data_IF_168524419843
#
_entry.id   IF_168524419843
#
_cell.length_a   1.000
_cell.length_b   1.000
_cell.length_c   1.000
_cell.angle_alpha   90.00
_cell.angle_beta   90.00
_cell.angle_gamma   90.00
#
_symmetry.space_group_name_H-M   'P 1'
#
loop_
_entity.id
_entity.type
_entity.pdbx_description
1 polymer ?
#
# COMPACT_ATOMS: atom_id res chain seq x y z
N UNK A 1 -1.73 -13.86 0.23
CA UNK A 1 -1.84 -12.39 0.60
C UNK A 1 -2.69 -12.42 1.94
N UNK A 2 -3.35 -13.31 2.21
CA UNK A 2 -4.25 -14.15 2.72
C UNK A 2 -3.73 -13.56 4.23
N UNK A 3 -2.71 -13.72 4.98
CA UNK A 3 -2.58 -13.42 6.01
C UNK A 3 -2.49 -12.46 6.31
N UNK A 4 -2.26 -11.41 5.27
CA UNK A 4 -2.68 -9.92 5.70
C UNK A 4 -4.28 -9.51 5.89
N UNK A 5 -5.14 -10.17 5.96
CA UNK A 5 -6.28 -9.98 5.68
C UNK A 5 -6.91 -9.30 7.20
N UNK A 6 -5.86 -9.74 8.08
CA UNK A 6 -6.65 -9.49 9.94
C UNK A 6 -5.01 -9.89 10.25
N UNK A 7 -3.87 -9.19 10.48
CA UNK A 7 -3.04 -9.40 11.06
C UNK A 7 -2.72 -9.68 12.54
N UNK A 8 -3.65 -8.91 12.95
CA UNK A 8 -4.06 -9.40 14.64
C UNK A 8 -5.04 -10.91 14.71
N UNK A 9 -5.60 -11.10 14.29
CA UNK A 9 -5.81 -12.14 14.52
C UNK A 9 -5.12 -13.49 13.95
N UNK A 10 -3.76 -13.52 13.22
CA UNK A 10 -3.13 -14.54 13.52
C UNK A 10 -1.57 -14.01 14.27
N UNK A 11 -2.08 -13.25 15.04
CA UNK A 11 -1.12 -12.53 16.22
C UNK A 11 0.77 -12.33 16.14
N UNK A 12 0.27 -11.68 14.48
CA UNK A 12 1.56 -11.18 13.84
C UNK A 12 1.62 -9.83 13.75
N UNK A 13 0.44 -9.33 14.79
CA UNK A 13 0.51 -7.35 14.94
C UNK A 13 -0.33 -6.97 16.57
N UNK A 14 0.05 -6.08 17.11
CA UNK A 14 -0.39 -5.58 18.78
C UNK A 14 -1.41 -5.19 17.85
N UNK A 15 -2.33 -5.03 19.15
CA UNK A 15 -4.07 -4.15 18.93
C UNK A 15 -3.60 -2.56 18.24
N UNK A 16 -4.65 -2.49 17.15
CA UNK A 16 -4.42 -1.07 16.35
C UNK A 16 -3.96 -0.04 16.20
N UNK A 17 -4.28 0.35 17.39
CA UNK A 17 -4.71 1.31 18.26
C UNK A 17 -3.00 1.28 19.13
N UNK A 18 -2.22 0.77 19.51
CA UNK A 18 -0.75 0.05 19.96
C UNK A 18 0.58 0.01 18.91
N UNK A 19 0.11 -0.15 17.92
CA UNK A 19 0.92 -0.82 16.91
C UNK A 19 1.58 0.71 16.05
N UNK A 20 3.01 0.66 15.67
CA UNK A 20 4.11 0.94 15.17
C UNK A 20 3.97 0.55 14.04
N UNK A 21 3.69 0.31 12.82
CA UNK A 21 4.09 -0.48 11.57
C UNK A 21 5.17 0.19 10.37
N UNK A 22 5.91 -0.78 9.74
CA UNK A 22 6.62 -0.44 9.06
C UNK A 22 6.97 -1.81 7.70
N UNK A 23 7.65 -0.64 6.38
CA UNK A 23 8.15 -1.99 6.02
C UNK A 23 9.50 -2.24 6.14
N UNK A 24 10.45 -1.16 6.54
CA UNK A 24 11.62 -1.22 6.71
C UNK A 24 11.90 -0.61 7.86
N UNK A 25 13.10 -0.79 8.43
CA UNK A 25 13.66 0.28 9.69
C UNK A 25 15.29 0.44 9.48
N UNK A 26 15.92 1.05 10.30
CA UNK A 26 17.20 0.93 10.57
C UNK A 26 17.98 0.02 10.95
N UNK A 27 17.33 -1.04 11.61
CA UNK A 27 18.67 -2.08 11.83
C UNK A 27 18.56 -2.87 10.54
N UNK A 28 17.48 -3.17 9.91
CA UNK A 28 17.28 -4.16 8.99
C UNK A 28 18.41 -4.19 7.49
N UNK A 29 18.18 -2.54 7.25
CA UNK A 29 19.83 -2.40 6.10
C UNK A 29 21.02 -2.25 6.87
N UNK A 30 21.13 -2.06 8.17
CA UNK A 30 22.58 -1.33 8.85
C UNK A 30 22.89 -2.72 9.55
N UNK A 31 22.59 -3.43 9.50
CA UNK A 31 23.06 -4.55 10.84
C UNK A 31 22.75 -5.89 10.28
N UNK A 32 23.93 -6.23 9.82
CA UNK A 32 24.55 -7.52 8.98
C UNK A 32 23.27 -8.84 9.66
N UNK A 33 23.14 -8.97 10.65
CA UNK A 33 22.40 -9.99 11.44
C UNK A 33 20.86 -9.76 10.33
N UNK A 34 20.33 -8.79 10.00
CA UNK A 34 19.12 -8.77 9.55
C UNK A 34 19.08 -8.09 7.85
N UNK A 35 20.52 -8.00 7.36
CA UNK A 35 20.66 -7.57 5.88
C UNK A 35 19.42 -8.18 5.08
N UNK A 36 19.85 -9.98 5.14
CA UNK A 36 18.53 -11.22 4.64
C UNK A 36 17.17 -10.32 4.20
N UNK A 37 16.94 -9.57 5.12
CA UNK A 37 15.03 -9.23 5.24
C UNK A 37 14.98 -7.95 4.38
N UNK A 38 15.91 -7.74 3.88
CA UNK A 38 15.69 -6.38 2.88
C UNK A 38 14.95 -6.99 1.80
N UNK A 39 13.83 -6.31 1.79
CA UNK A 39 12.98 -7.02 0.76
C UNK A 39 13.62 -6.42 -0.91
N UNK A 40 13.30 -7.01 -1.89
CA UNK A 40 13.21 -6.63 -3.09
C UNK A 40 12.05 -5.06 -3.43
N UNK A 41 12.95 -4.00 -4.09
CA UNK A 41 12.63 -3.23 -3.82
C UNK A 41 10.62 -2.93 -4.34
N UNK A 42 10.71 -3.24 -5.08
CA UNK A 42 8.90 -3.95 -5.94
C UNK A 42 8.17 -4.24 -4.72
N UNK A 43 8.79 -5.38 -3.57
CA UNK A 43 7.69 -5.86 -2.38
C UNK A 43 8.20 -4.64 -1.86
N UNK A 44 8.90 -3.78 -1.86
CA UNK A 44 9.05 -2.77 -0.04
C UNK A 44 7.56 -1.61 -0.62
N UNK A 45 7.57 -1.32 -1.80
CA UNK A 45 6.56 -0.49 -2.47
C UNK A 45 5.39 -1.07 -1.95
N UNK A 46 4.74 -2.76 -2.44
CA UNK A 46 3.56 -3.26 -2.02
C UNK A 46 3.58 -3.17 -0.40
N UNK A 47 4.62 -3.61 0.36
CA UNK A 47 4.46 -3.21 1.52
C UNK A 47 4.15 -1.65 2.30
N UNK A 48 4.64 -0.49 1.90
CA UNK A 48 4.58 0.79 2.17
C UNK A 48 2.71 0.87 1.75
N UNK A 49 2.22 0.32 0.36
CA UNK A 49 0.99 0.21 -0.46
C UNK A 49 0.01 -0.15 0.92
N UNK A 50 -0.12 -1.13 1.38
CA UNK A 50 -0.56 -1.95 2.19
C UNK A 50 -0.18 -0.96 3.60
N UNK A 51 0.53 -0.56 4.48
CA UNK A 51 0.95 -0.22 5.57
C UNK A 51 -0.03 1.64 5.62
N UNK A 52 0.43 1.78 4.52
CA UNK A 52 -0.03 2.99 4.81
C UNK A 52 -1.72 3.64 4.49
N UNK A 53 -2.36 2.56 3.37
CA UNK A 53 -3.47 2.24 3.28
C UNK A 53 -4.76 1.44 4.51
N UNK A 54 -4.20 0.90 5.18
CA UNK A 54 -5.17 -0.31 5.67
C UNK A 54 -5.52 1.04 6.45
N UNK A 55 -6.19 0.03 7.53
CA UNK A 55 -7.07 0.76 8.62
C UNK A 55 -6.40 0.15 10.44
N UNK A 56 -5.84 1.16 11.22
CA UNK A 56 -5.08 0.83 11.68
C UNK A 56 -3.66 0.43 12.21
N UNK A 57 -3.05 1.00 13.36
CA UNK A 57 -1.29 1.13 13.54
C UNK A 57 -1.19 2.92 12.96
N UNK A 58 0.17 2.88 13.21
CA UNK A 58 0.82 4.59 13.05
C UNK A 58 1.90 4.11 11.69
N UNK A 59 1.64 4.42 10.65
CA UNK A 59 2.74 3.92 9.74
C UNK A 59 4.37 4.86 9.74
N UNK A 60 4.91 4.37 9.96
CA UNK A 60 6.47 4.54 10.40
C UNK A 60 7.36 4.67 8.87
N UNK A 61 7.58 5.61 8.07
CA UNK A 61 8.43 5.74 7.30
C UNK A 61 9.82 5.85 7.14
N UNK A 62 10.89 5.39 6.85
CA UNK A 62 12.31 5.13 7.37
C UNK A 62 13.14 6.32 6.14
N UNK A 63 14.06 6.94 6.75
CA UNK A 63 14.57 7.58 5.63
C UNK A 63 16.01 7.47 6.31
N UNK A 64 16.94 7.87 5.48
CA UNK A 64 18.50 7.92 6.11
C UNK A 64 19.40 8.84 5.23
N UNK A 65 20.82 8.55 5.81
CA UNK A 65 21.77 9.43 4.91
C UNK A 65 22.25 8.58 4.24
N UNK A 66 22.28 7.28 3.58
CA UNK A 66 23.03 6.55 2.93
C UNK A 66 23.74 5.34 3.99
N UNK A 67 23.75 5.04 4.81
CA UNK A 67 24.48 4.61 6.13
C UNK A 67 25.40 2.83 5.41
N UNK A 68 24.13 2.12 4.65
CA UNK A 68 23.73 0.75 4.35
C UNK A 68 24.36 1.07 2.74
N UNK A 69 25.05 2.21 2.36
CA UNK A 69 24.86 2.08 0.81
C UNK A 69 24.32 1.10 -0.39
N UNK A 70 23.35 0.52 0.44
CA UNK A 70 22.17 -0.14 -0.56
C UNK A 70 21.52 0.60 -1.56
N UNK A 71 21.74 0.17 -2.79
CA UNK A 71 21.25 1.05 -4.25
C UNK A 71 19.40 0.71 -4.35
N UNK A 72 18.82 1.59 -4.81
CA UNK A 72 17.81 1.12 -5.82
C UNK A 72 18.08 0.67 -7.36
N UNK A 73 16.99 0.67 -8.09
CA UNK A 73 17.34 0.32 -9.09
C UNK A 73 17.63 0.95 -10.22
N UNK A 74 17.71 2.60 -9.92
CA UNK A 74 18.34 3.20 -10.40
C UNK A 74 19.62 3.70 -10.33
N UNK A 75 20.65 3.02 -9.12
CA UNK A 75 21.65 3.26 -8.76
C UNK A 75 21.76 4.68 -7.84
N UNK A 76 20.44 4.40 -7.07
CA UNK A 76 20.75 5.96 -5.93
C UNK A 76 20.50 5.32 -4.82
N UNK A 77 20.94 6.20 -3.48
CA UNK A 77 20.30 5.34 -2.16
C UNK A 77 19.29 5.16 -1.73
N UNK A 78 18.98 3.82 -1.65
CA UNK A 78 17.28 3.53 -1.48
C UNK A 78 16.94 4.12 -0.55
N UNK A 79 17.01 4.62 0.55
CA UNK A 79 16.12 5.18 1.50
C UNK A 79 16.39 6.51 1.80
N UNK A 80 17.28 7.28 0.87
CA UNK A 80 17.84 8.75 1.12
C UNK A 80 16.27 9.39 1.24
N UNK A 81 16.07 10.45 1.84
CA UNK A 81 15.09 11.14 0.93
C UNK A 81 13.75 10.37 0.69
N UNK A 82 13.26 9.51 1.24
CA UNK A 82 12.34 8.62 0.73
C UNK A 82 11.05 9.01 1.65
N UNK A 83 10.72 9.98 2.36
CA UNK A 83 9.59 10.86 2.64
C UNK A 83 9.59 11.65 1.05
N UNK A 84 10.44 12.29 0.12
CA UNK A 84 10.04 13.18 -0.86
C UNK A 84 9.85 11.97 -2.04
N UNK A 85 9.52 10.76 -1.60
CA UNK A 85 9.77 10.21 -2.89
C UNK A 85 8.15 10.61 -3.50
N UNK A 86 7.36 10.54 -4.87
CA UNK A 86 6.46 11.46 -5.49
C UNK A 86 5.31 9.76 -5.06
N UNK A 87 5.85 8.78 -4.73
CA UNK A 87 4.72 7.18 -4.47
C UNK A 87 4.49 7.33 -3.17
N UNK A 88 5.07 7.90 -2.06
CA UNK A 88 5.48 8.11 -0.88
C UNK A 88 4.26 8.99 -0.66
N UNK A 89 4.54 9.82 -0.77
CA UNK A 89 3.30 11.11 -1.00
C UNK A 89 2.30 10.67 -1.46
N UNK A 90 1.78 10.40 -2.42
CA UNK A 90 0.76 9.78 -2.98
C UNK A 90 -0.20 8.63 -2.28
N UNK A 91 1.02 7.65 -1.14
CA UNK A 91 0.13 6.89 -0.44
C UNK A 91 -0.29 7.80 1.05
N UNK A 92 0.64 8.64 1.58
CA UNK A 92 0.61 9.29 2.37
C UNK A 92 -0.87 10.38 2.13
N UNK A 93 -1.20 10.92 1.05
CA UNK A 93 -2.05 11.85 0.34
C UNK A 93 -3.82 11.09 0.64
N UNK A 94 -3.32 9.64 0.39
CA UNK A 94 -4.48 8.33 0.20
C UNK A 94 -4.65 7.95 1.87
N UNK A 95 -3.89 8.07 2.71
CA UNK A 95 -3.64 7.80 3.67
C UNK A 95 -4.59 9.04 4.39
N UNK A 96 -4.48 9.96 4.74
CA UNK A 96 -5.20 11.51 5.08
C UNK A 96 -6.74 11.56 4.58
N UNK A 97 -7.08 11.37 3.47
CA UNK A 97 -8.42 11.44 2.75
C UNK A 97 -9.07 10.36 3.67
N UNK A 98 -8.87 9.03 3.65
CA UNK A 98 -9.74 7.79 4.31
C UNK A 98 -9.18 7.88 5.68
N UNK A 99 -8.22 8.76 6.72
CA UNK A 99 -8.42 8.56 8.13
C UNK A 99 -9.73 8.15 8.89
N UNK A 100 -9.67 7.77 9.44
CA UNK A 100 -10.47 6.92 10.57
C UNK A 100 -11.66 6.43 9.46
N UNK A 101 -11.69 5.85 8.74
CA UNK A 101 -12.24 5.19 7.67
C UNK A 101 -11.73 3.43 8.04
N UNK A 102 -13.04 2.67 8.41
CA UNK A 102 -13.29 1.03 8.62
C UNK A 102 -12.63 0.40 7.22
N UNK A 103 -11.28 -0.07 7.25
CA UNK A 103 -11.22 -1.54 6.68
C UNK A 103 -12.26 -2.32 6.28
N UNK A 104 -12.73 -2.86 5.31
CA UNK A 104 -13.94 -3.98 4.95
C UNK A 104 -12.79 -4.84 4.08
N UNK A 105 -12.17 -5.99 3.36
CA UNK A 105 -11.28 -6.62 2.68
C UNK A 105 -12.94 -7.16 1.81
N UNK A 106 -12.29 -6.85 0.13
CA UNK A 106 -13.86 -7.26 -0.52
C UNK A 106 -13.03 -8.70 -1.36
N UNK A 107 -12.23 -8.44 -1.80
CA UNK A 107 -11.04 -9.44 -2.42
C UNK A 107 -9.56 -9.92 -1.96
N UNK A 108 -9.46 -11.52 -1.51
CA UNK A 108 -8.21 -11.49 -1.47
C UNK A 108 -8.06 -12.87 -2.04
N UNK A 109 -6.27 -13.44 -2.18
CA UNK A 109 -6.09 -14.26 -2.36
C UNK A 109 -4.39 -14.42 -2.24
N UNK A 110 -3.62 -15.54 -2.55
CA UNK A 110 -2.29 -15.27 -2.49
C UNK A 110 -1.69 -14.17 -3.38
N UNK A 111 -2.08 -14.06 -4.21
CA UNK A 111 -1.27 -12.91 -4.95
C UNK A 111 -2.07 -11.51 -5.38
N UNK A 112 -3.34 -11.28 -4.75
CA UNK A 112 -3.87 -9.56 -4.60
C UNK A 112 -4.57 -9.94 -3.78
N UNK A 113 -4.91 -8.64 -3.08
CA UNK A 113 -5.82 -7.82 -2.05
C UNK A 113 -6.48 -6.97 -2.28
N UNK A 114 -7.54 -6.61 -2.03
CA UNK A 114 -8.59 -5.27 -2.64
C UNK A 114 -9.14 -4.91 -1.07
N UNK A 115 -9.11 -3.86 -0.76
CA UNK A 115 -10.21 -3.68 0.22
C UNK A 115 -10.48 -2.20 0.08
N UNK A 116 -11.74 -1.72 0.91
CA UNK A 116 -12.14 -0.43 1.01
C UNK A 116 -11.57 0.14 2.15
N UNK A 117 -12.07 1.62 2.34
CA UNK A 117 -11.83 2.48 3.40
C UNK A 117 -12.74 3.14 3.57
N UNK A 118 -14.42 2.71 4.14
CA UNK A 118 -15.45 3.17 3.82
C UNK A 118 -16.00 3.42 2.48
N UNK A 119 -16.68 4.46 2.23
CA UNK A 119 -17.51 4.68 1.17
C UNK A 119 -16.54 6.05 0.16
N UNK A 120 -15.07 5.91 0.92
CA UNK A 120 -14.44 6.93 0.19
C UNK A 120 -13.11 6.70 -0.42
N UNK A 121 -12.42 5.57 -0.22
CA UNK A 121 -11.75 4.81 -1.07
C UNK A 121 -11.79 3.31 -0.99
N UNK A 122 -10.66 2.98 -2.18
CA UNK A 122 -10.43 1.59 -2.49
C UNK A 122 -8.64 1.61 -2.60
N UNK A 123 -8.73 0.09 -2.11
CA UNK A 123 -7.08 -0.12 -2.09
C UNK A 123 -7.05 -1.50 -2.97
N UNK A 124 -6.25 -1.54 -4.02
CA UNK A 124 -6.17 -2.72 -4.36
C UNK A 124 -4.54 -3.00 -4.89
N UNK A 125 -4.27 -4.55 -4.43
CA UNK A 125 -2.38 -4.59 -4.28
C UNK A 125 -2.84 -6.06 -5.07
N UNK A 126 -1.59 -6.36 -6.13
CA UNK A 126 -1.11 -7.66 -6.98
C UNK A 126 0.48 -7.46 -6.80
N UNK A 127 0.82 -8.55 -6.32
CA UNK A 127 2.28 -9.23 -6.47
C UNK A 127 2.46 -9.75 -7.60
N UNK A 128 1.34 -10.45 -8.02
CA UNK A 128 1.75 -11.42 -9.52
C UNK A 128 2.49 -10.76 -10.06
N UNK A 129 2.79 -11.28 -11.61
CA UNK A 129 3.93 -11.23 -12.42
C UNK A 129 2.58 -10.78 -13.82
N UNK A 130 1.60 -10.68 -13.50
CA UNK A 130 0.59 -10.59 -14.57
C UNK A 130 -0.22 -9.54 -13.75
N UNK A 131 -1.01 -8.04 -15.00
CA UNK A 131 -2.02 -7.78 -14.82
C UNK A 131 -3.46 -8.28 -14.14
N UNK A 132 -4.05 -7.53 -13.31
CA UNK A 132 -5.67 -8.16 -12.77
C UNK A 132 -6.50 -6.94 -12.48
N UNK A 133 -7.64 -7.51 -13.41
CA UNK A 133 -8.78 -7.08 -13.62
C UNK A 133 -9.82 -7.69 -12.98
N UNK A 134 -10.62 -6.62 -12.08
CA UNK A 134 -11.82 -6.62 -11.20
C UNK A 134 -13.38 -5.60 -11.36
N UNK A 135 -14.19 -6.21 -11.34
CA UNK A 135 -15.29 -5.03 -11.27
C UNK A 135 -15.63 -5.28 -9.75
N UNK A 136 -16.48 -4.27 -9.28
CA UNK A 136 -16.79 -4.24 -8.07
C UNK A 136 -18.25 -3.24 -7.93
N UNK A 137 -19.43 -3.65 -7.16
CA UNK A 137 -20.63 -2.33 -7.02
C UNK A 137 -20.00 -1.05 -6.35
N UNK A 138 -20.26 -0.10 -6.78
CA UNK A 138 -19.62 1.08 -6.43
C UNK A 138 -20.28 2.37 -7.25
N UNK A 139 -21.16 2.76 -6.78
CA UNK A 139 -21.74 3.62 -7.05
C UNK A 139 -21.63 5.44 -7.73
N UNK A 140 -20.16 5.23 -7.32
CA UNK A 140 -19.46 7.24 -7.32
C UNK A 140 -18.11 6.80 -8.55
N UNK A 141 -18.00 7.93 -9.43
CA UNK A 141 -16.97 7.61 -9.85
C UNK A 141 -15.60 7.94 -8.52
N UNK A 142 -14.71 7.38 -9.35
CA UNK A 142 -13.24 7.24 -8.56
C UNK A 142 -12.18 8.07 -9.46
N UNK A 143 -10.74 8.80 -8.51
CA UNK A 143 -9.83 8.55 -8.95
C UNK A 143 -8.61 8.00 -8.22
N UNK A 144 -8.06 7.35 -9.31
CA UNK A 144 -6.75 6.78 -8.79
C UNK A 144 -5.75 7.58 -8.87
N UNK A 145 -5.37 7.88 -7.59
CA UNK A 145 -4.33 8.57 -7.39
C UNK A 145 -2.84 8.63 -7.32
N UNK A 146 -2.67 6.53 -7.85
CA UNK A 146 -1.43 6.45 -8.26
C UNK A 146 -0.93 7.07 -10.07
N UNK A 147 -2.01 6.16 -10.51
CA UNK A 147 -1.99 6.68 -12.02
C UNK A 147 -2.66 8.02 -12.77
N UNK A 148 -3.07 8.54 -11.66
CA UNK A 148 -4.14 10.08 -12.15
C UNK A 148 -5.19 9.58 -12.65
N UNK A 149 -5.41 8.43 -13.24
CA UNK A 149 -7.09 7.91 -13.93
C UNK A 149 -8.40 8.57 -13.19
N UNK A 150 -8.99 8.32 -14.06
CA UNK A 150 -10.48 8.28 -13.87
C UNK A 150 -11.15 7.12 -14.39
N UNK A 151 -12.14 7.11 -13.05
CA UNK A 151 -12.73 5.39 -13.53
C UNK A 151 -14.31 6.03 -12.98
N UNK A 152 -15.15 5.82 -14.02
CA UNK A 152 -16.20 5.86 -14.24
C UNK A 152 -17.13 5.02 -13.49
N UNK A 153 -18.40 5.24 -12.71
CA UNK A 153 -19.37 4.17 -12.50
C UNK A 153 -19.99 3.69 -13.44
N UNK A 154 -20.16 2.44 -13.77
CA UNK A 154 -21.15 2.12 -15.07
C UNK A 154 -22.20 1.14 -14.69
N UNK A 155 -23.29 1.70 -14.23
CA UNK A 155 -24.42 1.13 -13.93
C UNK A 155 -24.42 0.41 -12.35
N UNK A 156 -23.66 1.32 -12.22
CA UNK A 156 -23.01 1.02 -10.10
C UNK A 156 -21.97 0.53 -10.13
N UNK A 157 -21.48 -0.24 -11.17
CA UNK A 157 -20.13 -1.08 -10.67
C UNK A 157 -19.25 0.16 -11.80
N UNK A 158 -17.78 0.31 -10.90
CA UNK A 158 -16.71 0.30 -11.41
C UNK A 158 -15.36 -1.06 -11.56
N UNK A 159 -14.78 -0.86 -12.83
CA UNK A 159 -13.28 -1.60 -13.32
C UNK A 159 -12.39 -1.49 -13.16
N UNK A 160 -11.91 -1.77 -12.21
CA UNK A 160 -10.31 -1.66 -11.73
C UNK A 160 -9.28 -2.48 -12.49
N UNK A 161 -7.96 -2.32 -13.21
CA UNK A 161 -7.06 -3.22 -13.31
C UNK A 161 -5.94 -2.46 -13.07
N UNK A 162 -5.51 -3.65 -11.86
CA UNK A 162 -4.28 -3.53 -10.84
C UNK A 162 -2.84 -3.57 -11.75
N UNK A 163 -1.93 -3.34 -11.97
CA UNK A 163 -0.72 -3.53 -12.81
C UNK A 163 0.26 -4.52 -11.91
N UNK A 164 1.06 -5.76 -13.03
CA UNK A 164 1.65 -6.60 -12.30
C UNK A 164 2.88 -6.05 -11.47
N UNK A 165 2.46 -6.80 -10.31
CA UNK A 165 3.35 -6.27 -9.07
C UNK A 165 3.03 -4.73 -8.93
N UNK A 166 2.16 -4.38 -8.96
CA UNK A 166 1.70 -3.33 -8.22
C UNK A 166 0.25 -2.70 -7.83
N UNK A 167 -0.08 -1.59 -7.56
CA UNK A 167 -1.33 -1.46 -6.42
C UNK A 167 -2.36 -0.16 -7.28
N UNK A 168 -3.22 -0.16 -6.61
CA UNK A 168 -4.37 1.37 -7.40
C UNK A 168 -4.41 1.87 -5.80
N UNK A 169 -4.85 3.02 -5.59
CA UNK A 169 -5.21 3.66 -4.50
C UNK A 169 -6.12 5.05 -4.97
N UNK A 170 -7.56 4.59 -5.01
CA UNK A 170 -8.82 4.85 -5.66
C UNK A 170 -9.37 6.00 -4.48
N UNK A 171 -9.82 7.03 -5.11
CA UNK A 171 -10.61 7.95 -4.06
C UNK A 171 -11.91 8.28 -4.73
N UNK A 172 -13.03 8.44 -4.06
CA UNK A 172 -14.13 8.67 -4.45
C UNK A 172 -14.04 10.47 -5.05
N UNK A 173 -14.75 10.64 -6.18
CA UNK A 173 -15.11 11.83 -6.52
C UNK A 173 -16.24 12.66 -6.13
N UNK A 174 -15.36 13.70 -4.97
CA UNK A 174 -17.24 14.42 -4.94
C UNK A 174 -17.69 15.68 -6.10
N UNK A 175 -18.93 15.56 -6.05
CA UNK A 175 -19.86 15.72 -7.27
C UNK A 175 -20.22 17.33 -6.47
#
# INVERSE_FOLDING_TARGET
MSALIDPYSFGEALKRQRAITFAITHDIPNNDVFRDLVMPEEYEWLAYAYILCRDGGVPLVYTDLDPSGIKDSEGLPRWQDAWKDPRMATLIEFHNRVHGNRMAVLEASDDHLVFERGDQGLVAINKADTEKTFSLRWEHAMRDLVSGGHIDSVDGDVTVTIPAKGYCCLVRVES
#
